data_IF_138462865665
#
_entry.id   IF_138462865665
#
_cell.length_a   1.000
_cell.length_b   1.000
_cell.length_c   1.000
_cell.angle_alpha   90.00
_cell.angle_beta   90.00
_cell.angle_gamma   90.00
#
_symmetry.space_group_name_H-M   'P 1'
#
loop_
_entity.id
_entity.type
_entity.pdbx_description
1 polymer ?
#
# COMPACT_ATOMS: atom_id res chain seq x y z
N UNK A 1 23.15 5.83 -11.29
CA UNK A 1 21.60 6.24 -10.97
C UNK A 1 22.33 7.49 -10.05
N UNK A 2 21.51 8.42 -9.89
CA UNK A 2 21.67 9.92 -9.27
C UNK A 2 20.24 9.55 -8.26
N UNK A 3 20.78 10.01 -7.06
CA UNK A 3 20.07 9.99 -5.41
C UNK A 3 18.31 10.28 -5.81
N UNK A 4 18.25 10.83 -6.83
CA UNK A 4 16.45 10.99 -7.43
C UNK A 4 15.91 9.71 -8.10
N UNK A 5 16.39 9.53 -9.44
CA UNK A 5 15.95 7.96 -9.53
C UNK A 5 16.15 7.29 -8.43
N UNK A 6 17.06 6.99 -7.86
CA UNK A 6 16.98 5.89 -6.73
C UNK A 6 15.54 5.68 -5.95
N UNK A 7 15.35 6.82 -5.15
CA UNK A 7 14.24 7.69 -4.54
C UNK A 7 12.93 6.87 -4.98
N UNK A 8 12.61 7.51 -6.54
CA UNK A 8 11.71 7.03 -7.33
C UNK A 8 11.42 5.98 -7.65
N UNK A 9 12.29 4.63 -8.08
CA UNK A 9 12.49 3.47 -8.27
C UNK A 9 12.03 2.91 -7.08
N UNK A 10 12.77 2.87 -5.37
CA UNK A 10 12.46 2.51 -4.39
C UNK A 10 10.87 2.83 -4.07
N UNK A 11 10.26 3.96 -4.50
CA UNK A 11 9.04 4.25 -4.74
C UNK A 11 8.27 3.48 -5.11
N UNK A 12 7.93 3.51 -6.70
CA UNK A 12 7.66 2.43 -7.75
C UNK A 12 7.60 0.85 -7.39
N UNK A 13 8.93 0.27 -6.83
CA UNK A 13 8.75 -1.08 -6.12
C UNK A 13 7.62 -1.29 -5.18
N UNK A 14 7.62 -0.35 -4.17
CA UNK A 14 7.09 -0.75 -2.96
C UNK A 14 5.46 -0.35 -3.54
N UNK A 15 5.19 0.21 -4.38
CA UNK A 15 3.82 0.27 -4.58
C UNK A 15 3.23 -1.20 -5.84
N UNK A 16 4.46 -1.35 -6.37
CA UNK A 16 4.19 -2.82 -6.72
C UNK A 16 3.97 -4.26 -5.69
N UNK A 17 5.27 -4.05 -5.63
CA UNK A 17 4.88 -5.13 -4.29
C UNK A 17 3.17 -5.10 -3.48
N UNK A 18 3.34 -3.92 -2.94
CA UNK A 18 1.82 -3.70 -2.31
C UNK A 18 0.33 -4.52 -3.40
N UNK A 19 0.54 -3.77 -4.78
CA UNK A 19 -0.40 -4.44 -5.38
C UNK A 19 -0.30 -6.06 -5.62
N UNK A 20 0.76 -6.41 -6.04
CA UNK A 20 1.05 -8.13 -6.26
C UNK A 20 0.12 -8.35 -4.90
N UNK A 21 0.52 -7.99 -4.23
CA UNK A 21 -0.07 -9.06 -2.74
C UNK A 21 -1.72 -8.75 -2.65
N UNK A 22 -2.51 -7.42 -2.94
CA UNK A 22 -3.56 -6.99 -2.78
C UNK A 22 -4.77 -8.42 -4.21
N UNK A 23 -3.57 -8.21 -5.34
CA UNK A 23 -3.95 -8.81 -6.67
C UNK A 23 -4.11 -10.46 -6.15
N UNK A 24 -2.94 -11.39 -5.68
CA UNK A 24 -2.60 -12.57 -4.96
C UNK A 24 -3.71 -12.46 -3.88
N UNK A 25 -4.39 -11.87 -3.13
CA UNK A 25 -5.59 -11.75 -2.09
C UNK A 25 -6.73 -11.87 -2.85
N UNK A 26 -6.61 -10.80 -3.55
CA UNK A 26 -8.26 -10.82 -4.61
C UNK A 26 -8.57 -12.59 -5.63
N UNK A 27 -7.44 -12.56 -5.88
CA UNK A 27 -7.53 -14.13 -6.81
C UNK A 27 -7.79 -14.87 -5.85
N UNK A 28 -7.31 -15.52 -4.94
CA UNK A 28 -7.55 -16.23 -3.74
C UNK A 28 -8.45 -16.28 -3.32
N UNK A 29 -9.62 -15.41 -2.68
CA UNK A 29 -10.78 -15.04 -2.16
C UNK A 29 -11.87 -15.20 -3.74
N UNK A 30 -12.05 -15.10 -4.92
CA UNK A 30 -12.43 -15.52 -6.13
C UNK A 30 -12.56 -17.01 -5.81
N UNK A 31 -11.37 -17.52 -6.17
CA UNK A 31 -10.67 -19.10 -6.21
C UNK A 31 -11.90 -19.44 -5.15
N UNK A 32 -11.54 -18.84 -3.77
CA UNK A 32 -12.67 -19.43 -2.68
C UNK A 32 -13.94 -19.32 -2.96
N UNK A 33 -14.61 -18.26 -3.39
CA UNK A 33 -16.07 -17.73 -3.76
C UNK A 33 -16.24 -19.24 -4.76
N UNK A 34 -15.45 -19.41 -5.99
CA UNK A 34 -16.13 -20.14 -6.55
C UNK A 34 -15.64 -21.89 -6.31
N UNK A 35 -15.13 -22.00 -5.57
CA UNK A 35 -15.22 -23.69 -4.50
C UNK A 35 -16.33 -23.79 -3.45
N UNK A 36 -16.93 -22.86 -3.24
CA UNK A 36 -18.00 -22.93 -2.26
C UNK A 36 -16.98 -23.17 -0.36
N UNK A 37 -15.67 -22.68 -0.51
CA UNK A 37 -14.78 -22.61 0.53
C UNK A 37 -14.88 -21.65 1.17
N UNK A 38 -14.34 -21.32 2.39
CA UNK A 38 -14.18 -20.19 3.65
C UNK A 38 -13.45 -19.54 3.19
N UNK A 39 -14.20 -17.99 2.62
CA UNK A 39 -13.65 -16.87 2.19
C UNK A 39 -13.18 -16.20 3.80
N UNK A 40 -13.35 -16.19 4.68
CA UNK A 40 -12.69 -15.76 6.28
C UNK A 40 -11.50 -16.95 6.16
N UNK A 41 -11.25 -17.93 5.94
CA UNK A 41 -9.92 -18.64 6.53
C UNK A 41 -9.32 -18.70 5.34
N UNK A 42 -9.44 -18.15 3.91
CA UNK A 42 -8.65 -17.70 2.48
C UNK A 42 -8.22 -16.13 3.15
N UNK A 43 -9.03 -15.34 3.49
CA UNK A 43 -8.43 -14.21 3.68
C UNK A 43 -7.75 -13.97 5.44
N UNK A 44 -7.76 -15.05 6.36
CA UNK A 44 -6.60 -15.02 7.13
C UNK A 44 -5.26 -15.75 6.86
N UNK A 45 -5.51 -16.83 5.59
CA UNK A 45 -4.41 -17.08 5.47
C UNK A 45 -3.63 -16.63 4.47
N UNK A 46 -3.95 -15.59 3.69
CA UNK A 46 -3.18 -14.60 2.56
C UNK A 46 -2.71 -13.59 3.27
N UNK A 47 -3.72 -12.79 4.70
CA UNK A 47 -2.53 -11.66 5.24
C UNK A 47 -1.28 -11.83 5.68
N UNK A 48 -0.66 -11.05 5.49
CA UNK A 48 0.88 -10.79 6.03
C UNK A 48 0.98 -11.35 7.40
N UNK A 49 1.63 -12.00 7.76
CA UNK A 49 1.99 -12.29 8.87
C UNK A 49 3.13 -11.59 9.32
N UNK A 50 3.52 -10.81 10.38
CA UNK A 50 4.04 -10.37 11.25
C UNK A 50 4.98 -11.12 12.13
N UNK A 51 4.63 -12.16 12.37
CA UNK A 51 4.92 -13.16 13.27
C UNK A 51 5.96 -14.14 12.59
N UNK A 52 7.04 -14.42 13.43
CA UNK A 52 7.63 -15.37 12.71
C UNK A 52 7.42 -16.78 12.46
N UNK A 53 7.15 -17.36 11.51
CA UNK A 53 6.86 -18.97 11.24
C UNK A 53 7.33 -19.83 12.30
N UNK A 54 5.77 -20.36 13.14
CA UNK A 54 6.38 -21.37 13.74
C UNK A 54 6.93 -23.04 12.73
N UNK A 55 6.47 -23.30 11.65
CA UNK A 55 6.89 -24.19 11.11
C UNK A 55 7.09 -23.54 9.32
N UNK A 56 7.51 -24.05 8.46
CA UNK A 56 8.07 -24.04 7.29
C UNK A 56 7.70 -24.99 5.86
N UNK A 57 6.55 -25.13 5.36
CA UNK A 57 7.00 -26.52 3.90
C UNK A 57 7.41 -26.04 3.30
N UNK A 58 8.43 -27.42 3.07
CA UNK A 58 9.92 -27.13 1.64
C UNK A 58 8.83 -27.31 0.39
N UNK A 59 9.56 -27.27 -0.85
CA UNK A 59 8.97 -27.74 -2.06
C UNK A 59 8.40 -29.05 -2.03
N UNK A 60 9.40 -29.83 -1.24
CA UNK A 60 8.97 -31.48 -1.23
C UNK A 60 8.04 -31.60 -0.48
N UNK A 61 7.21 -30.56 0.03
CA UNK A 61 6.23 -31.29 0.98
C UNK A 61 6.56 -30.98 2.47
N UNK A 62 8.39 -31.12 2.85
CA UNK A 62 8.87 -31.79 3.85
C UNK A 62 7.96 -30.45 4.78
N UNK A 63 7.71 -30.79 6.44
CA UNK A 63 7.25 -29.76 7.05
C UNK A 63 8.94 -29.54 8.22
N UNK A 64 9.34 -28.48 8.42
CA UNK A 64 9.86 -28.08 9.10
C UNK A 64 9.67 -27.27 10.61
N UNK A 65 9.72 -27.59 11.49
CA UNK A 65 9.30 -27.12 13.14
C UNK A 65 10.30 -26.80 13.47
N UNK A 66 11.61 -27.16 13.29
CA UNK A 66 13.12 -26.41 13.78
C UNK A 66 13.47 -25.06 13.78
N UNK A 67 14.00 -24.14 14.78
CA UNK A 67 14.07 -22.77 14.09
C UNK A 67 15.17 -22.44 13.01
N UNK A 68 16.34 -23.53 13.41
CA UNK A 68 17.72 -23.19 12.89
C UNK A 68 17.52 -23.99 11.27
N UNK A 69 16.95 -25.45 11.30
CA UNK A 69 16.47 -25.33 9.60
C UNK A 69 15.44 -24.64 8.98
N UNK A 70 14.30 -24.18 9.81
CA UNK A 70 13.73 -22.89 8.99
C UNK A 70 14.75 -21.61 8.57
N UNK A 71 15.68 -21.28 9.60
CA UNK A 71 16.47 -20.17 9.10
C UNK A 71 17.43 -20.74 7.60
N UNK A 72 17.94 -21.83 8.03
CA UNK A 72 18.89 -22.24 7.02
C UNK A 72 18.09 -22.44 5.69
N UNK A 73 16.86 -22.94 5.56
CA UNK A 73 16.08 -23.16 4.42
C UNK A 73 15.81 -21.70 3.85
N UNK A 74 15.39 -20.70 4.71
CA UNK A 74 15.13 -19.48 3.92
C UNK A 74 16.36 -19.10 3.24
N UNK A 75 17.12 -18.80 4.07
CA UNK A 75 18.64 -18.44 3.65
C UNK A 75 19.11 -19.00 2.03
N UNK A 76 18.96 -20.31 2.07
CA UNK A 76 19.51 -21.03 0.76
C UNK A 76 18.33 -20.85 -0.08
N UNK A 77 17.06 -20.57 -0.13
CA UNK A 77 16.29 -20.28 -0.77
C UNK A 77 16.37 -18.89 -1.34
N UNK A 78 16.78 -17.67 -1.00
CA UNK A 78 16.66 -16.20 -1.03
C UNK A 78 18.01 -16.09 -1.95
N UNK A 79 19.00 -16.77 -1.13
CA UNK A 79 20.78 -16.81 -1.84
C UNK A 79 20.30 -17.57 -3.08
N UNK A 80 19.55 -18.90 -3.53
CA UNK A 80 19.56 -19.01 -5.15
C UNK A 80 18.80 -18.01 -6.15
N UNK A 81 17.61 -17.60 -5.31
CA UNK A 81 17.18 -16.47 -6.15
C UNK A 81 17.89 -15.44 -6.50
N UNK A 82 18.40 -15.09 -5.54
CA UNK A 82 19.47 -13.60 -5.99
C UNK A 82 20.66 -13.93 -6.96
N UNK A 83 21.29 -15.22 -6.49
CA UNK A 83 22.22 -15.31 -7.20
C UNK A 83 21.83 -16.01 -8.72
N UNK A 84 20.38 -16.27 -8.84
CA UNK A 84 19.78 -16.70 -10.54
C UNK A 84 20.27 -16.02 -11.06
N UNK A 85 20.95 -16.52 -12.66
CA UNK A 85 21.25 -15.76 -13.70
C UNK A 85 20.08 -15.84 -14.79
N UNK A 86 19.05 -16.23 -14.30
CA UNK A 86 18.19 -16.55 -15.22
C UNK A 86 17.48 -15.46 -15.62
N UNK A 87 17.49 -14.85 -17.25
CA UNK A 87 17.34 -13.94 -17.71
C UNK A 87 15.44 -13.68 -17.87
N UNK A 88 14.59 -13.14 -16.39
CA UNK A 88 13.39 -13.13 -16.39
C UNK A 88 13.30 -11.93 -17.28
N UNK A 89 12.48 -11.62 -18.38
CA UNK A 89 11.97 -10.69 -19.37
C UNK A 89 11.75 -9.77 -18.64
N UNK A 90 12.53 -8.46 -18.87
CA UNK A 90 12.10 -7.31 -18.11
C UNK A 90 10.64 -7.14 -18.22
N UNK A 91 9.82 -7.14 -16.90
CA UNK A 91 8.77 -6.51 -17.15
C UNK A 91 8.80 -5.34 -18.10
N UNK A 92 7.71 -5.20 -18.79
CA UNK A 92 7.20 -4.36 -20.21
C UNK A 92 6.31 -3.36 -18.78
N UNK A 93 6.99 -2.59 -18.57
CA UNK A 93 5.96 -1.07 -17.69
C UNK A 93 4.50 -1.20 -18.23
N UNK A 94 3.55 -1.23 -17.58
CA UNK A 94 2.42 -0.49 -18.49
C UNK A 94 2.58 0.66 -18.74
N UNK A 95 2.98 0.83 -19.87
CA UNK A 95 3.03 2.41 -20.90
C UNK A 95 1.79 3.35 -19.62
N UNK A 96 3.13 4.13 -18.58
CA UNK A 96 2.11 5.55 -18.59
C UNK A 96 1.36 6.26 -18.66
N UNK A 97 1.33 6.01 -20.68
CA UNK A 97 0.37 6.74 -21.33
C UNK A 97 -1.05 6.49 -20.97
N UNK A 98 -1.52 5.79 -20.39
CA UNK A 98 -2.94 5.10 -20.51
C UNK A 98 -3.82 5.85 -19.12
N UNK A 99 -3.01 6.30 -17.84
CA UNK A 99 -3.19 7.22 -17.33
C UNK A 99 -2.59 8.48 -17.10
N UNK A 100 -1.97 8.70 -18.11
CA UNK A 100 -1.68 10.13 -17.88
C UNK A 100 -2.21 10.70 -18.91
N UNK A 101 -2.87 10.98 -19.48
CA UNK A 101 -4.03 11.50 -19.98
C UNK A 101 -4.72 12.98 -18.95
N UNK A 102 -3.78 13.48 -19.18
CA UNK A 102 -4.18 15.11 -18.72
C UNK A 102 -5.79 15.27 -17.94
N UNK A 103 -5.39 15.34 -16.79
CA UNK A 103 -6.29 15.59 -15.81
C UNK A 103 -4.96 16.96 -15.72
N UNK A 104 -5.02 17.94 -16.16
CA UNK A 104 -4.75 19.20 -15.49
C UNK A 104 -6.20 19.47 -14.56
N UNK A 105 -5.99 17.95 -13.66
CA UNK A 105 -7.34 18.75 -12.47
C UNK A 105 -7.33 19.59 -11.92
N UNK A 106 -7.13 20.70 -12.07
CA UNK A 106 -7.97 21.69 -11.35
C UNK A 106 -8.51 21.53 -9.76
N UNK A 107 -7.74 21.34 -9.07
CA UNK A 107 -8.09 20.30 -7.88
C UNK A 107 -9.45 21.03 -7.32
N UNK A 108 -10.02 19.75 -7.63
CA UNK A 108 -11.75 19.97 -6.92
C UNK A 108 -12.07 19.90 -5.77
N UNK A 109 -11.36 20.94 -5.00
CA UNK A 109 -11.90 20.78 -3.91
C UNK A 109 -13.04 22.07 -3.56
N UNK A 110 -14.13 20.81 -3.19
CA UNK A 110 -15.60 21.09 -2.81
C UNK A 110 -15.41 21.68 -1.86
N UNK A 111 -16.41 22.61 -1.72
CA UNK A 111 -17.02 23.78 -0.82
C UNK A 111 -17.26 23.22 0.25
N UNK A 112 -17.63 21.88 0.45
CA UNK A 112 -18.27 20.90 1.46
C UNK A 112 -17.20 20.62 2.56
N UNK A 113 -15.97 20.15 1.82
CA UNK A 113 -14.60 19.61 1.89
C UNK A 113 -14.50 20.30 3.02
N UNK A 114 -13.86 21.88 2.29
CA UNK A 114 -13.65 23.09 3.48
C UNK A 114 -14.36 23.32 4.19
N UNK A 115 -15.66 23.55 4.40
CA UNK A 115 -16.54 24.06 5.35
C UNK A 115 -16.26 22.72 6.82
N UNK A 116 -16.02 21.14 6.14
CA UNK A 116 -16.17 20.53 7.54
C UNK A 116 -14.74 20.52 7.72
N UNK A 117 -13.31 20.81 6.65
CA UNK A 117 -12.23 20.88 7.18
C UNK A 117 -12.24 22.16 8.24
N UNK A 118 -13.26 23.47 8.64
CA UNK A 118 -13.10 24.09 9.18
C UNK A 118 -13.87 23.94 10.28
N UNK A 119 -15.08 22.99 10.30
CA UNK A 119 -16.04 22.55 11.22
C UNK A 119 -14.71 21.62 12.56
N UNK A 120 -14.22 20.88 11.61
CA UNK A 120 -13.31 20.10 12.42
C UNK A 120 -11.99 20.45 13.20
N UNK A 121 -11.67 21.98 13.21
CA UNK A 121 -10.37 22.51 13.70
C UNK A 121 -10.60 22.79 15.36
N UNK A 122 -9.56 22.01 15.72
CA UNK A 122 -9.83 22.27 17.63
C UNK A 122 -9.22 24.04 17.47
N UNK A 123 -10.25 24.36 18.92
CA UNK A 123 -10.11 25.32 19.59
C UNK A 123 -8.60 25.66 20.32
N UNK A 124 -8.19 26.82 20.41
CA UNK A 124 -7.25 26.91 20.99
C UNK A 124 -5.81 26.39 20.87
N UNK A 125 -5.87 26.39 19.42
CA UNK A 125 -4.20 26.22 19.12
C UNK A 125 -3.77 27.49 18.60
N UNK A 126 -2.39 27.59 18.69
CA UNK A 126 -1.42 28.73 19.07
C UNK A 126 -1.21 29.05 17.61
N UNK A 127 -1.47 30.40 16.94
CA UNK A 127 -1.82 31.20 15.73
C UNK A 127 -0.20 30.61 14.86
N UNK A 128 -0.06 30.28 13.91
CA UNK A 128 1.28 30.65 12.91
C UNK A 128 1.63 32.25 12.53
N UNK A 129 2.54 32.39 11.85
CA UNK A 129 3.70 33.31 11.25
C UNK A 129 2.49 34.42 11.17
N UNK A 130 0.94 34.09 10.22
CA UNK A 130 -0.17 35.05 9.74
C UNK A 130 -0.49 35.40 10.72
N UNK A 131 -0.70 34.74 12.12
CA UNK A 131 -1.58 35.41 13.41
C UNK A 131 -3.50 34.80 13.33
N UNK A 132 -3.26 33.91 11.87
CA UNK A 132 -4.26 33.64 12.27
C UNK A 132 -4.94 32.31 13.37
N UNK A 133 -6.30 32.62 13.60
CA UNK A 133 -6.28 31.70 15.09
C UNK A 133 -7.57 31.07 14.69
N UNK A 134 -7.60 29.76 14.67
CA UNK A 134 -9.11 28.66 14.29
C UNK A 134 -10.35 29.12 14.66
N UNK A 135 -10.66 30.19 15.91
CA UNK A 135 -11.77 30.71 16.13
C UNK A 135 -12.20 32.13 14.82
N UNK A 136 -10.74 32.59 14.04
CA UNK A 136 -11.28 33.42 13.18
C UNK A 136 -11.67 32.75 11.38
N UNK A 137 -11.28 31.48 11.49
CA UNK A 137 -11.94 30.49 10.29
C UNK A 137 -13.08 30.38 10.67
N UNK A 138 -13.48 29.97 11.90
CA UNK A 138 -15.05 29.12 12.26
C UNK A 138 -16.47 30.25 12.24
N UNK A 139 -15.98 31.58 12.05
CA UNK A 139 -16.70 32.53 11.98
C UNK A 139 -16.72 32.91 10.09
N UNK A 140 -16.04 32.24 9.71
CA UNK A 140 -16.34 32.37 7.93
C UNK A 140 -17.41 31.03 7.88
N UNK A 141 -17.53 30.29 8.18
CA UNK A 141 -18.65 29.29 7.95
C UNK A 141 -19.96 30.17 7.71
N UNK A 142 -20.50 30.77 8.22
CA UNK A 142 -21.20 32.04 8.34
C UNK A 142 -21.57 32.26 6.59
N UNK A 143 -20.58 32.60 6.26
CA UNK A 143 -20.16 33.05 5.09
C UNK A 143 -20.63 31.74 3.77
N UNK A 144 -20.47 31.04 3.77
CA UNK A 144 -19.98 29.95 3.18
C UNK A 144 -21.46 29.34 3.17
N UNK A 145 -22.33 29.31 4.32
CA UNK A 145 -23.60 29.01 4.39
C UNK A 145 -24.77 29.79 3.69
N UNK A 146 -24.49 30.77 2.79
CA UNK A 146 -25.66 31.68 1.94
C UNK A 146 -25.19 31.17 0.48
N UNK A 147 -26.54 30.64 -0.14
CA UNK A 147 -26.36 30.03 -1.62
C UNK A 147 -26.29 31.04 -2.74
#
# INVERSE_FOLDING_TARGET
MTPVARTVLNKAIRVRVKNDYREYATRRAREAAEKATSIKRTFISTCSKTTTPECLTKAEGTVLRNRKDIEKEIRTFFQDLFSSKVHVEAYSEPSESENDKSNEEEWGILELEVVQAIRQMRRGKAPGPDQIRPKHLKCLQEVFAKP
#
